data_IF_431015752843
#
_entry.id   IF_431015752843
#
_cell.length_a   1.000
_cell.length_b   1.000
_cell.length_c   1.000
_cell.angle_alpha   90.00
_cell.angle_beta   90.00
_cell.angle_gamma   90.00
#
_symmetry.space_group_name_H-M   'P 1'
#
loop_
_entity.id
_entity.type
_entity.pdbx_description
1 polymer ?
#
# COMPACT_ATOMS: atom_id res chain seq x y z
N UNK A 1 -10.75 -15.17 40.94
CA UNK A 1 -9.50 -14.74 40.51
C UNK A 1 -9.07 -16.18 39.49
N UNK A 2 -9.57 -16.03 38.08
CA UNK A 2 -8.95 -16.34 37.06
C UNK A 2 -8.88 -15.18 35.90
N UNK A 3 -7.66 -14.92 35.72
CA UNK A 3 -6.86 -14.13 34.58
C UNK A 3 -7.04 -14.71 33.59
N UNK A 4 -7.94 -15.23 32.92
CA UNK A 4 -7.74 -16.15 31.23
C UNK A 4 -8.65 -15.34 30.31
N UNK A 5 -9.36 -14.53 30.23
CA UNK A 5 -9.99 -13.53 29.89
C UNK A 5 -10.01 -12.34 28.62
N UNK A 6 -8.91 -11.81 28.93
CA UNK A 6 -8.23 -10.68 28.40
C UNK A 6 -7.22 -10.65 27.57
N UNK A 7 -7.42 -11.58 26.39
CA UNK A 7 -6.40 -11.42 25.41
C UNK A 7 -6.99 -11.76 23.64
N UNK A 8 -8.44 -11.11 23.84
CA UNK A 8 -8.69 -10.83 22.45
C UNK A 8 -8.46 -9.39 22.31
N UNK A 9 -6.91 -9.00 22.64
CA UNK A 9 -6.11 -7.20 21.93
C UNK A 9 -7.07 -7.79 20.34
N UNK A 10 -8.27 -6.94 19.45
CA UNK A 10 -8.34 -7.26 18.16
C UNK A 10 -6.86 -7.01 17.95
N UNK A 11 -6.45 -7.98 16.90
CA UNK A 11 -5.25 -7.64 16.22
C UNK A 11 -5.54 -6.96 14.82
N UNK A 12 -5.51 -5.35 15.22
CA UNK A 12 -5.53 -4.04 14.45
C UNK A 12 -4.73 -4.87 12.99
N UNK A 13 -5.50 -4.28 11.94
CA UNK A 13 -5.57 -4.72 10.83
C UNK A 13 -4.23 -3.73 10.78
N UNK A 14 -2.86 -4.75 10.22
CA UNK A 14 -1.49 -4.19 10.19
C UNK A 14 -1.23 -4.44 8.78
N UNK A 15 -0.64 -3.72 7.57
CA UNK A 15 -0.46 -4.17 6.30
C UNK A 15 0.50 -5.41 6.22
N UNK A 16 -0.03 -6.89 5.58
CA UNK A 16 0.80 -8.14 5.95
C UNK A 16 0.71 -8.68 4.26
N UNK A 17 1.58 -9.39 3.44
CA UNK A 17 1.81 -10.01 2.57
C UNK A 17 0.30 -10.59 2.33
N UNK A 18 -0.34 -10.28 0.99
CA UNK A 18 -1.41 -10.93 0.79
C UNK A 18 -2.82 -10.51 1.55
N UNK A 19 -2.34 -9.31 2.60
CA UNK A 19 -3.44 -8.75 3.00
C UNK A 19 -3.08 -7.00 2.82
N UNK A 20 -3.44 -6.31 2.19
CA UNK A 20 -3.64 -4.99 2.13
C UNK A 20 -4.27 -4.37 2.99
N UNK A 21 -3.77 -3.08 3.21
CA UNK A 21 -4.71 -2.09 3.36
C UNK A 21 -4.72 -0.97 3.37
N UNK A 22 -6.48 -0.14 3.76
CA UNK A 22 -6.04 0.93 3.26
C UNK A 22 -5.85 2.21 4.37
N UNK A 23 -5.20 3.27 3.67
CA UNK A 23 -4.64 4.46 4.89
C UNK A 23 -4.66 5.51 3.93
N UNK A 24 -5.38 6.67 4.99
CA UNK A 24 -4.76 7.85 4.49
C UNK A 24 -3.14 8.10 4.35
N UNK A 25 -2.81 9.29 3.38
CA UNK A 25 -1.47 10.22 3.61
C UNK A 25 -1.11 9.99 4.39
N UNK A 26 -1.70 10.76 5.20
CA UNK A 26 -1.17 11.52 6.36
C UNK A 26 -0.99 10.08 7.76
N UNK A 27 -1.98 9.82 7.55
CA UNK A 27 -1.89 8.50 8.58
C UNK A 27 -0.65 7.43 8.21
N UNK A 28 -0.37 7.30 6.57
CA UNK A 28 0.22 6.01 6.36
C UNK A 28 2.03 7.03 6.83
N UNK A 29 2.03 8.20 6.50
CA UNK A 29 3.70 8.40 7.39
C UNK A 29 3.48 8.76 8.84
N UNK A 30 2.56 9.03 9.46
CA UNK A 30 2.51 9.19 10.95
C UNK A 30 3.21 7.47 11.33
N UNK A 31 2.53 6.36 10.49
CA UNK A 31 2.33 5.01 11.01
C UNK A 31 3.77 4.26 10.51
N UNK A 32 4.66 4.77 8.98
CA UNK A 32 5.52 4.16 8.71
C UNK A 32 6.99 4.62 9.67
N UNK A 33 6.78 6.51 10.14
CA UNK A 33 7.83 6.83 11.12
C UNK A 33 8.21 6.32 11.90
N UNK A 34 6.62 5.72 12.83
CA UNK A 34 6.99 4.98 13.94
C UNK A 34 7.46 3.31 13.80
N UNK A 35 7.57 2.63 12.65
CA UNK A 35 8.21 1.50 12.41
C UNK A 35 9.56 1.38 13.16
N UNK A 36 10.03 0.21 13.46
CA UNK A 36 11.29 0.40 13.91
C UNK A 36 12.22 -0.40 12.69
N UNK A 37 11.96 -0.61 11.14
CA UNK A 37 12.44 -0.88 10.50
C UNK A 37 12.54 -0.13 9.53
N UNK A 38 13.31 0.70 8.85
CA UNK A 38 13.26 1.69 7.61
C UNK A 38 13.10 0.48 6.19
N UNK A 39 11.59 0.46 6.15
CA UNK A 39 11.46 -0.13 5.29
C UNK A 39 11.30 1.00 3.98
N UNK A 40 11.96 0.58 2.53
CA UNK A 40 11.86 1.70 1.45
C UNK A 40 10.33 1.09 0.91
N UNK A 41 9.46 2.34 0.53
CA UNK A 41 8.03 2.52 0.36
C UNK A 41 8.50 2.92 -1.59
N UNK A 42 7.68 2.50 -2.20
CA UNK A 42 7.10 2.92 -3.63
C UNK A 42 5.93 3.49 -4.03
N UNK A 43 5.98 4.68 -4.03
CA UNK A 43 4.35 5.49 -4.52
C UNK A 43 4.41 4.53 -5.92
N UNK A 44 3.20 3.79 -6.28
CA UNK A 44 2.73 3.24 -7.25
C UNK A 44 1.55 4.37 -7.59
N UNK A 45 2.27 5.10 -8.51
CA UNK A 45 1.14 6.33 -8.81
C UNK A 45 1.39 6.44 -10.31
N UNK A 46 0.40 7.71 -10.96
CA UNK A 46 0.35 8.01 -12.16
C UNK A 46 1.39 9.35 -12.06
N UNK A 47 1.87 9.85 -11.34
CA UNK A 47 2.57 10.84 -11.21
C UNK A 47 4.06 10.71 -9.84
N UNK A 48 4.96 11.31 -10.03
CA UNK A 48 6.31 11.88 -9.29
C UNK A 48 6.40 12.77 -8.56
N UNK A 49 4.66 13.72 -8.69
CA UNK A 49 5.00 14.98 -8.10
C UNK A 49 4.15 15.34 -6.26
N UNK A 50 3.35 14.32 -6.22
CA UNK A 50 3.28 14.24 -5.00
C UNK A 50 3.06 12.92 -4.42
N UNK A 51 4.59 12.77 -3.73
CA UNK A 51 5.20 11.25 -3.77
C UNK A 51 5.15 11.74 -1.68
N UNK A 52 4.49 11.14 -0.79
CA UNK A 52 4.70 11.42 0.77
C UNK A 52 6.09 10.87 1.02
N UNK A 53 6.70 11.55 2.23
CA UNK A 53 7.66 11.72 2.65
C UNK A 53 8.60 11.57 1.82
N UNK A 54 9.51 10.52 2.25
CA UNK A 54 11.02 10.03 1.76
C UNK A 54 10.99 8.97 0.54
N UNK A 55 9.83 8.62 0.56
CA UNK A 55 9.30 7.55 -0.52
C UNK A 55 9.78 7.54 -2.28
N UNK A 56 10.14 6.60 -2.82
CA UNK A 56 10.62 6.14 -4.09
C UNK A 56 8.78 6.27 -5.00
N UNK A 57 9.52 6.41 -6.44
CA UNK A 57 8.18 6.59 -7.07
C UNK A 57 8.26 4.97 -8.29
N UNK A 58 7.10 4.69 -8.57
CA UNK A 58 6.91 3.33 -9.62
C UNK A 58 5.60 3.84 -10.37
N UNK A 59 5.81 3.91 -11.35
CA UNK A 59 4.82 4.52 -12.03
C UNK A 59 3.47 3.71 -12.93
N UNK A 60 2.76 3.63 -12.40
CA UNK A 60 1.05 2.70 -12.51
C UNK A 60 0.65 3.05 -14.09
N UNK A 61 0.73 3.94 -14.55
CA UNK A 61 0.52 4.17 -15.89
C UNK A 61 1.40 5.28 -16.47
N UNK A 62 1.73 5.06 -18.29
CA UNK A 62 2.18 5.51 -19.32
C UNK A 62 1.50 5.80 -20.24
N UNK A 63 1.87 7.48 -20.67
CA UNK A 63 0.90 7.38 -22.05
C UNK A 63 1.71 6.47 -23.13
N UNK A 64 0.74 6.05 -23.59
CA UNK A 64 0.72 4.68 -25.14
C UNK A 64 1.97 3.37 -24.67
N UNK A 65 1.60 3.31 -23.02
CA UNK A 65 1.94 1.99 -22.85
C UNK A 65 1.04 0.75 -22.29
N UNK A 66 0.78 -0.22 -22.81
CA UNK A 66 -0.12 -1.13 -22.35
C UNK A 66 0.01 -1.56 -21.01
N UNK A 67 -1.11 -1.96 -20.89
CA UNK A 67 -1.10 -3.04 -19.47
C UNK A 67 -0.26 -3.75 -18.91
N UNK A 68 0.40 -4.85 -20.17
CA UNK A 68 1.52 -5.81 -19.77
C UNK A 68 2.95 -4.73 -19.73
N UNK A 69 2.89 -3.81 -20.37
CA UNK A 69 4.31 -2.74 -20.32
C UNK A 69 4.35 -2.56 -18.67
N UNK A 70 3.14 -1.61 -17.73
CA UNK A 70 3.03 -1.51 -16.20
C UNK A 70 3.31 -3.13 -15.71
N UNK A 71 3.26 -4.08 -15.82
CA UNK A 71 3.10 -5.28 -15.29
C UNK A 71 4.87 -5.88 -15.32
N UNK A 72 5.40 -5.32 -16.81
CA UNK A 72 6.91 -5.87 -16.68
C UNK A 72 7.40 -4.95 -15.68
N UNK A 73 7.40 -3.91 -15.73
CA UNK A 73 8.06 -2.41 -14.54
C UNK A 73 7.90 -3.13 -13.12
N UNK A 74 6.98 -3.86 -12.99
CA UNK A 74 6.41 -4.20 -11.62
C UNK A 74 7.21 -5.57 -10.99
N UNK A 75 7.40 -6.21 -11.96
CA UNK A 75 8.21 -7.60 -11.90
C UNK A 75 9.97 -7.27 -12.14
N UNK A 76 10.15 -6.06 -13.04
CA UNK A 76 11.51 -5.54 -12.66
C UNK A 76 11.87 -5.04 -11.61
N UNK A 77 10.93 -3.51 -10.49
CA UNK A 77 10.97 -3.97 -9.31
C UNK A 77 11.08 -4.98 -8.41
N UNK A 78 10.16 -5.60 -8.46
CA UNK A 78 9.98 -6.93 -7.71
C UNK A 78 11.22 -7.68 -6.95
N UNK A 79 12.47 -7.97 -8.51
CA UNK A 79 13.58 -8.16 -8.57
C UNK A 79 14.77 -7.32 -7.70
N UNK A 80 14.66 -5.88 -8.37
CA UNK A 80 15.41 -4.87 -7.93
C UNK A 80 15.05 -4.63 -6.55
N UNK A 81 14.15 -4.70 -5.75
CA UNK A 81 13.64 -3.94 -4.42
C UNK A 81 12.62 -5.63 -3.23
N UNK A 82 13.84 -6.33 -3.22
CA UNK A 82 12.83 -7.48 -2.21
C UNK A 82 12.08 -7.68 -1.28
N UNK A 83 12.91 -6.61 -0.78
CA UNK A 83 12.15 -5.94 1.06
C UNK A 83 11.12 -4.97 0.77
N UNK A 84 11.38 -4.01 -0.49
CA UNK A 84 10.44 -2.82 -0.49
C UNK A 84 8.68 -2.76 -0.28
N UNK A 85 8.24 -2.24 0.26
CA UNK A 85 6.27 -2.13 0.23
C UNK A 85 6.04 -1.02 -0.92
N UNK A 86 4.89 -1.92 -1.27
CA UNK A 86 4.48 -1.17 -2.26
C UNK A 86 3.26 -0.20 -1.72
N UNK A 87 3.13 0.96 -1.69
CA UNK A 87 1.87 2.33 -1.81
C UNK A 87 1.04 2.28 -3.06
N UNK A 88 0.01 1.72 -3.20
CA UNK A 88 -0.70 2.23 -4.50
C UNK A 88 -1.43 3.08 -3.90
N UNK A 89 -1.78 4.46 -5.14
CA UNK A 89 -2.39 5.30 -4.95
C UNK A 89 -3.55 5.38 -5.53
N UNK A 90 -4.74 5.53 -4.52
CA UNK A 90 -6.33 5.45 -5.11
C UNK A 90 -6.55 6.87 -4.60
N UNK A 91 -5.92 8.26 -4.23
CA UNK A 91 -6.28 9.46 -4.21
C UNK A 91 -7.31 9.67 -4.80
N UNK A 92 -8.30 10.70 -4.64
CA UNK A 92 -9.02 11.33 -5.79
C UNK A 92 -8.43 12.45 -6.45
N UNK A 93 -8.92 11.99 -7.41
CA UNK A 93 -7.67 12.65 -8.86
C UNK A 93 -6.56 12.36 -9.71
N UNK A 94 -6.80 11.34 -8.59
CA UNK A 94 -4.99 10.25 -9.53
C UNK A 94 -5.69 9.14 -10.20
N UNK A 95 -5.05 9.35 -11.25
CA UNK A 95 -5.39 8.56 -12.31
C UNK A 95 -5.38 6.96 -12.13
N UNK A 96 -5.92 5.70 -11.76
CA UNK A 96 -5.83 4.38 -11.29
C UNK A 96 -4.77 3.65 -12.14
N UNK A 97 -4.22 2.97 -11.43
CA UNK A 97 -3.06 1.96 -12.14
C UNK A 97 -3.76 1.45 -13.31
N UNK A 98 -2.95 1.33 -14.47
CA UNK A 98 -3.30 0.53 -15.68
C UNK A 98 -3.19 -1.02 -15.45
N UNK A 99 -3.46 -1.62 -14.47
CA UNK A 99 -3.69 -2.94 -14.05
C UNK A 99 -4.91 -3.28 -14.24
N UNK A 100 -4.92 -4.56 -15.01
CA UNK A 100 -6.07 -5.44 -15.01
C UNK A 100 -6.48 -6.03 -13.58
N UNK A 101 -7.92 -5.78 -12.98
CA UNK A 101 -7.98 -6.80 -11.87
C UNK A 101 -7.29 -6.18 -10.56
N UNK A 102 -7.05 -4.93 -10.43
CA UNK A 102 -5.81 -4.43 -9.70
C UNK A 102 -6.10 -5.45 -8.18
N UNK A 103 -8.00 -5.36 -7.63
CA UNK A 103 -7.94 -5.72 -6.44
C UNK A 103 -7.32 -7.08 -6.04
N UNK A 104 -7.33 -8.32 -7.34
CA UNK A 104 -6.55 -9.88 -7.43
C UNK A 104 -5.61 -9.82 -7.27
N UNK A 105 -4.85 -8.49 -8.38
CA UNK A 105 -3.59 -8.07 -8.12
C UNK A 105 -2.77 -7.72 -6.85
N UNK A 106 -3.55 -7.29 -5.97
CA UNK A 106 -2.97 -6.96 -4.90
C UNK A 106 -3.12 -7.83 -3.64
N UNK A 107 -4.29 -8.80 -3.66
CA UNK A 107 -4.18 -9.44 -2.57
C UNK A 107 -3.56 -11.02 -3.00
N UNK A 108 -3.10 -10.98 -4.45
CA UNK A 108 -1.61 -12.27 -4.43
C UNK A 108 -0.47 -11.45 -4.24
N UNK A 109 -0.47 -10.39 -3.99
CA UNK A 109 0.96 -9.53 -4.61
C UNK A 109 1.73 -10.23 -3.59
N UNK A 110 3.40 -10.12 -3.80
CA UNK A 110 4.30 -10.85 -2.97
C UNK A 110 5.11 -9.77 -2.04
N UNK A 111 4.27 -8.78 -1.92
CA UNK A 111 5.08 -7.98 -0.72
C UNK A 111 4.19 -7.28 0.05
N UNK A 112 4.42 -6.26 0.66
CA UNK A 112 3.50 -5.62 1.51
C UNK A 112 2.74 -4.72 0.49
N UNK A 113 1.74 -4.43 0.80
CA UNK A 113 1.08 -3.53 0.30
C UNK A 113 -0.07 -2.98 1.16
N UNK A 114 0.08 -1.20 1.36
CA UNK A 114 -0.69 -0.45 1.74
C UNK A 114 -1.26 0.48 0.34
N UNK A 115 -2.73 0.55 0.73
CA UNK A 115 -3.32 1.48 -0.70
C UNK A 115 -3.67 3.08 0.03
N UNK A 116 -3.41 3.60 -0.99
CA UNK A 116 -3.23 5.28 -0.16
C UNK A 116 -4.76 5.66 -0.23
N UNK A 117 -5.27 6.39 0.24
CA UNK A 117 -6.80 6.73 0.26
C UNK A 117 -6.94 8.36 0.69
N UNK A 118 -7.96 9.76 0.03
CA UNK A 118 -8.21 10.72 0.44
C UNK A 118 -9.04 10.58 1.71
N UNK A 119 -9.89 9.34 1.66
CA UNK A 119 -10.82 9.64 3.18
C UNK A 119 -10.91 7.87 3.09
N UNK A 120 -9.78 7.54 4.50
CA UNK A 120 -10.17 6.16 4.95
C UNK A 120 -10.95 5.81 5.71
N UNK A 121 -11.93 6.44 6.14
CA UNK A 121 -13.42 5.90 6.80
C UNK A 121 -14.56 5.74 6.38
N UNK A 122 -14.35 5.65 4.82
CA UNK A 122 -15.33 5.26 4.18
C UNK A 122 -14.95 4.14 4.18
N UNK A 123 -16.29 3.27 3.33
CA UNK A 123 -16.05 1.96 3.16
C UNK A 123 -15.21 1.72 1.59
N UNK A 124 -13.94 0.46 2.03
CA UNK A 124 -13.15 0.16 0.93
C UNK A 124 -13.21 -1.33 1.18
N UNK A 125 -12.83 -1.85 -0.33
CA UNK A 125 -12.22 -3.26 -0.36
C UNK A 125 -11.37 -3.87 0.70
N UNK A 126 -10.68 -3.17 1.22
CA UNK A 126 -9.23 -3.59 2.02
C UNK A 126 -9.89 -2.90 3.50
N UNK A 127 -9.39 -3.59 4.68
CA UNK A 127 -9.42 -3.33 5.91
C UNK A 127 -8.93 -1.90 6.15
N UNK A 128 -9.33 -1.15 7.25
CA UNK A 128 -8.36 0.55 7.24
C UNK A 128 -7.20 -0.15 8.60
N UNK A 129 -6.36 0.42 7.93
CA UNK A 129 -4.73 0.62 8.67
C UNK A 129 -5.07 1.01 9.97
N UNK A 130 -5.00 0.31 10.83
CA UNK A 130 -5.42 0.73 12.19
C UNK A 130 -3.54 0.60 13.12
N UNK A 131 -2.84 1.50 13.09
CA UNK A 131 -1.52 1.13 14.25
C UNK A 131 -2.03 1.12 15.43
N UNK A 132 -1.56 0.83 16.34
CA UNK A 132 -1.90 0.39 17.85
C UNK A 132 -1.10 1.51 18.43
N UNK A 133 -1.78 2.38 18.76
CA UNK A 133 -1.20 3.63 20.02
C UNK A 133 -0.59 2.78 21.17
#
# INVERSE_FOLDING_TARGET
MDEATRTWQHSQPMPMRGSPCVVSEANALAFTSKMQIENRIFLFSDSDRAIPGDWDYLASVRPGVPPEGILSEVDAWLRQYPDAWLAVDMRVGVIPPAVPDLEEMLRTFPRIVIVIVSDDTRDHPWPRWEYPL
#
